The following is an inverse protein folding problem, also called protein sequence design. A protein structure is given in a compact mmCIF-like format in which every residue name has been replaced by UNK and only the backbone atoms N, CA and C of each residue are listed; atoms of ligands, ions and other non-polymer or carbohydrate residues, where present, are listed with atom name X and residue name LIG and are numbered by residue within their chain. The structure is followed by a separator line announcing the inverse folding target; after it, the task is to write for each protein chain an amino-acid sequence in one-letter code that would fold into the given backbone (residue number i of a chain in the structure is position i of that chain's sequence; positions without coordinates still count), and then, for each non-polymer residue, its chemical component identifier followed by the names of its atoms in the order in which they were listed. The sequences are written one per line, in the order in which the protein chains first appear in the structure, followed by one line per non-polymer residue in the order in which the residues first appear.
data_IF_594639353970
#
_entry.id   IF_594639353970
#
_cell.length_a   1.000
_cell.length_b   1.000
_cell.length_c   1.000
_cell.angle_alpha   90.00
_cell.angle_beta   90.00
_cell.angle_gamma   90.00
#
_symmetry.space_group_name_H-M   'P 1'
#
loop_
_entity.id
_entity.type
_entity.pdbx_description
1 polymer ?
#
# COMPACT_ATOMS: atom_id res chain seq x y z
N UNK A 1 15.72 25.08 17.41
CA UNK A 1 15.84 24.23 17.56
C UNK A 1 15.94 23.65 16.04
N UNK A 2 17.42 22.92 15.70
CA UNK A 2 17.96 22.29 14.99
C UNK A 2 17.42 20.70 14.83
N UNK A 3 16.38 20.63 14.09
CA UNK A 3 15.95 18.98 14.35
C UNK A 3 16.97 18.27 13.66
N UNK A 4 17.82 16.82 14.65
CA UNK A 4 18.80 16.08 14.15
C UNK A 4 18.44 15.80 12.24
N UNK A 5 19.80 15.72 11.85
CA UNK A 5 19.86 15.24 10.32
C UNK A 5 18.94 14.30 9.75
N UNK A 6 19.30 13.33 10.95
CA UNK A 6 17.88 11.92 10.72
C UNK A 6 16.52 12.06 10.69
N UNK A 7 15.90 13.37 11.08
CA UNK A 7 14.63 14.11 10.89
C UNK A 7 14.23 14.43 9.54
N UNK A 8 15.09 15.09 8.88
CA UNK A 8 15.28 15.99 7.79
C UNK A 8 15.17 14.97 6.60
N UNK A 9 15.98 13.97 6.48
CA UNK A 9 16.59 12.93 5.68
C UNK A 9 14.98 11.96 5.29
N UNK A 10 14.52 11.23 6.78
CA UNK A 10 13.28 10.75 6.52
C UNK A 10 11.72 11.74 6.13
N UNK A 11 11.24 12.93 6.33
CA UNK A 11 10.74 13.52 6.10
C UNK A 11 10.90 13.75 4.82
N UNK A 12 12.11 13.81 3.99
CA UNK A 12 12.12 14.33 2.63
C UNK A 12 11.68 12.76 1.75
N UNK A 13 11.84 11.89 2.35
CA UNK A 13 11.52 10.51 1.99
C UNK A 13 9.83 9.89 1.82
N UNK A 14 8.89 10.57 3.45
CA UNK A 14 7.68 10.95 3.19
C UNK A 14 7.30 11.91 2.13
N UNK A 15 7.54 12.99 1.84
CA UNK A 15 7.15 13.75 0.99
C UNK A 15 7.30 12.98 -0.42
N UNK A 16 8.27 13.04 -0.69
CA UNK A 16 9.00 12.22 -2.19
C UNK A 16 7.66 11.19 -2.32
N UNK A 17 7.72 10.38 -1.76
CA UNK A 17 6.90 8.95 -1.57
C UNK A 17 5.35 9.48 -1.58
N UNK A 18 4.41 10.27 -0.84
CA UNK A 18 3.54 11.24 -0.87
C UNK A 18 3.13 11.85 -2.09
N UNK A 19 4.21 12.64 -2.60
CA UNK A 19 3.82 13.56 -3.85
C UNK A 19 3.54 11.77 -5.08
N UNK A 20 4.47 10.83 -5.32
CA UNK A 20 4.71 10.10 -6.15
C UNK A 20 3.28 9.38 -6.71
N UNK A 21 2.72 9.23 -5.09
CA UNK A 21 1.64 8.17 -4.72
C UNK A 21 0.09 9.23 -5.33
N UNK A 22 0.29 10.35 -5.82
CA UNK A 22 -0.66 11.21 -6.46
C UNK A 22 -1.37 12.06 -5.29
N UNK A 23 -0.60 11.80 -3.54
CA UNK A 23 -0.68 12.71 -2.99
C UNK A 23 -2.93 12.70 -2.10
N UNK A 24 -2.82 13.72 -1.75
CA UNK A 24 -4.63 13.59 -0.65
C UNK A 24 -5.54 13.91 -1.80
N UNK A 25 -5.55 14.21 -2.67
CA UNK A 25 -6.53 14.19 -3.67
C UNK A 25 -6.99 12.79 -4.68
N UNK A 26 -6.19 12.24 -4.51
CA UNK A 26 -5.82 10.75 -4.90
C UNK A 26 -6.36 9.53 -4.34
N UNK A 27 -6.05 9.99 -3.10
CA UNK A 27 -6.67 9.20 -1.97
C UNK A 27 -7.76 8.87 -1.54
N UNK A 28 -8.53 10.17 -1.35
CA UNK A 28 -9.96 10.58 -1.39
C UNK A 28 -10.87 10.72 -3.16
N UNK A 29 -10.21 10.80 -3.84
CA UNK A 29 -11.26 10.50 -5.16
C UNK A 29 -10.41 8.99 -5.66
N UNK A 30 -9.86 7.78 -4.70
CA UNK A 30 -9.58 6.45 -5.30
C UNK A 30 -10.75 5.39 -5.30
N UNK A 31 -10.77 4.91 -6.39
CA UNK A 31 -12.25 4.13 -6.83
C UNK A 31 -11.78 3.01 -5.32
N UNK A 32 -10.95 2.94 -5.39
CA UNK A 32 -10.00 1.76 -3.95
C UNK A 32 -11.15 2.02 -2.52
N UNK A 33 -10.70 3.67 -2.44
CA UNK A 33 -11.42 3.97 -0.79
C UNK A 33 -13.20 4.21 -1.33
N UNK A 34 -13.53 4.36 -2.49
CA UNK A 34 -15.25 4.75 -2.64
C UNK A 34 -15.84 2.75 -2.52
N UNK A 35 -14.72 1.72 -2.88
CA UNK A 35 -14.65 0.28 -3.06
C UNK A 35 -15.40 -0.03 -1.87
N UNK A 36 -14.20 0.44 -0.47
CA UNK A 36 -13.89 0.12 0.80
C UNK A 36 -15.15 0.67 1.46
N UNK A 37 -15.47 1.80 1.38
CA UNK A 37 -16.53 2.64 1.73
C UNK A 37 -18.12 1.84 1.72
N UNK A 38 -18.40 1.46 0.26
CA UNK A 38 -19.56 1.11 -0.29
C UNK A 38 -19.57 -0.64 0.00
N UNK A 39 -18.46 -1.29 0.52
CA UNK A 39 -18.37 -2.52 1.03
C UNK A 39 -18.51 -2.28 2.21
N UNK A 40 -18.20 -1.34 3.00
CA UNK A 40 -18.34 -1.64 4.85
C UNK A 40 -19.69 -1.22 5.21
N UNK A 41 -20.39 -0.42 4.11
CA UNK A 41 -21.77 0.09 4.15
C UNK A 41 -22.56 -1.18 3.95
N UNK A 42 -22.31 -1.95 3.05
CA UNK A 42 -22.78 -3.34 2.65
C UNK A 42 -22.69 -4.22 3.84
N UNK A 43 -21.73 -4.31 4.63
CA UNK A 43 -21.19 -5.25 5.78
C UNK A 43 -21.65 -4.37 7.21
N UNK A 44 -22.30 -3.31 7.23
CA UNK A 44 -22.78 -2.60 8.45
C UNK A 44 -22.93 -3.58 9.86
N UNK A 45 -23.61 -4.79 9.44
CA UNK A 45 -23.41 -5.54 10.19
C UNK A 45 -22.18 -6.20 11.83
N UNK A 46 -21.33 -6.14 10.79
CA UNK A 46 -19.50 -6.12 11.64
C UNK A 46 -19.51 -5.35 12.35
N UNK A 47 -19.72 -3.96 11.90
CA UNK A 47 -19.26 -2.97 12.71
C UNK A 47 -19.50 -3.26 14.27
N UNK A 48 -20.90 -3.74 14.33
CA UNK A 48 -21.01 -4.36 15.80
C UNK A 48 -20.56 -5.32 16.57
N UNK A 49 -20.14 -6.41 15.57
CA UNK A 49 -19.60 -7.95 16.01
C UNK A 49 -18.11 -7.60 16.06
N UNK A 50 -17.58 -8.32 16.81
CA UNK A 50 -15.56 -8.48 16.79
C UNK A 50 -14.86 -8.18 15.35
N UNK A 51 -15.11 -7.21 14.74
CA UNK A 51 -14.59 -7.29 13.80
C UNK A 51 -12.69 -7.19 14.31
N UNK A 52 -12.76 -6.98 14.66
CA UNK A 52 -11.45 -6.43 15.48
C UNK A 52 -10.20 -7.89 15.35
N UNK A 53 -10.82 -8.67 15.92
CA UNK A 53 -10.09 -10.10 16.45
C UNK A 53 -9.91 -10.84 15.10
N UNK A 54 -10.68 -10.76 14.09
CA UNK A 54 -10.57 -11.19 12.49
C UNK A 54 -9.63 -10.50 11.97
N UNK A 55 -9.84 -9.06 12.02
CA UNK A 55 -9.25 -7.83 11.36
C UNK A 55 -7.45 -7.98 11.42
N UNK A 56 -7.58 -8.46 12.94
CA UNK A 56 -6.10 -8.34 13.49
C UNK A 56 -5.08 -9.42 12.79
N UNK A 57 -5.88 -11.08 12.45
CA UNK A 57 -5.50 -11.71 12.25
C UNK A 57 -4.92 -11.76 10.75
N UNK A 58 -5.93 -11.63 10.02
CA UNK A 58 -5.81 -10.87 8.56
C UNK A 58 -4.72 -9.98 8.02
N UNK A 59 -4.90 -9.00 8.62
CA UNK A 59 -3.91 -7.48 8.58
C UNK A 59 -2.70 -7.81 8.94
N UNK A 60 -1.95 -8.87 10.60
CA UNK A 60 -0.85 -9.72 10.70
C UNK A 60 -0.47 -10.40 9.80
N UNK A 61 -0.91 -11.56 9.53
CA UNK A 61 -0.08 -12.71 8.28
C UNK A 61 -0.23 -11.98 6.97
N UNK A 62 -1.21 -10.60 6.68
CA UNK A 62 -0.54 -10.15 5.01
C UNK A 62 0.54 -9.16 5.01
N UNK A 63 0.63 -8.30 6.62
CA UNK A 63 1.68 -7.63 6.47
C UNK A 63 3.03 -8.48 6.75
N UNK A 64 3.01 -9.67 7.51
CA UNK A 64 4.48 -10.34 7.18
C UNK A 64 4.76 -10.86 5.86
N UNK A 65 3.33 -11.66 5.05
CA UNK A 65 3.80 -12.11 3.50
C UNK A 65 4.27 -10.69 2.52
N UNK A 66 3.49 -9.88 3.11
CA UNK A 66 3.70 -8.37 2.07
C UNK A 66 5.22 -8.28 2.18
N UNK A 67 5.87 -7.95 3.48
CA UNK A 67 7.45 -7.68 3.72
C UNK A 67 7.91 -8.19 3.08
N UNK A 68 7.56 -9.78 3.56
CA UNK A 68 8.72 -11.02 2.78
C UNK A 68 8.45 -10.70 1.51
N UNK A 69 7.08 -11.44 0.37
CA UNK A 69 7.27 -10.83 -0.71
C UNK A 69 8.38 -9.87 -1.43
N UNK A 70 8.13 -8.84 -0.59
CA UNK A 70 8.64 -7.35 -1.21
C UNK A 70 10.36 -7.33 -1.35
N UNK A 71 10.76 -7.72 0.25
CA UNK A 71 12.27 -8.12 0.41
C UNK A 71 12.30 -9.04 -0.77
N UNK A 72 11.54 -9.73 -1.22
CA UNK A 72 12.23 -11.08 -2.21
C UNK A 72 12.17 -10.24 -3.52
N UNK A 73 11.25 -9.35 -3.84
CA UNK A 73 11.09 -9.21 -4.63
C UNK A 73 12.50 -7.49 -5.19
N UNK A 74 12.72 -7.09 -4.53
CA UNK A 74 13.71 -6.19 -4.00
C UNK A 74 15.14 -6.83 -4.49
N UNK A 75 15.41 -8.56 -3.49
CA UNK A 75 16.78 -9.03 -3.53
C UNK A 75 16.50 -10.01 -4.85
N UNK A 76 15.87 -10.24 -5.49
CA UNK A 76 16.14 -10.58 -6.81
C UNK A 76 15.50 -9.92 -8.30
N UNK A 77 15.67 -8.76 -8.25
CA UNK A 77 15.45 -7.51 -9.06
C UNK A 77 16.63 -7.64 -9.98
N UNK A 78 16.95 -7.92 -10.80
CA UNK A 78 17.81 -8.01 -11.83
C UNK A 78 18.01 -6.18 -11.91
N UNK A 79 19.58 -6.35 -11.64
CA UNK A 79 20.24 -5.34 -11.77
C UNK A 79 20.03 -4.22 -13.18
N UNK A 80 19.95 -4.86 -13.79
CA UNK A 80 19.55 -4.06 -15.75
C UNK A 80 18.28 -3.98 -15.20
N UNK A 81 17.19 -5.01 -14.88
CA UNK A 81 15.68 -4.38 -15.06
C UNK A 81 15.72 -3.02 -14.14
N UNK A 82 15.82 -3.03 -13.08
CA UNK A 82 16.03 -1.79 -11.71
C UNK A 82 16.76 -0.73 -12.57
N UNK A 83 17.66 -0.53 -13.27
CA UNK A 83 18.69 0.48 -13.84
C UNK A 83 17.81 1.24 -14.88
N UNK A 84 17.35 0.60 -16.15
CA UNK A 84 16.40 0.57 -16.97
C UNK A 84 14.92 1.28 -16.90
N UNK A 85 14.25 0.76 -15.85
CA UNK A 85 12.93 1.17 -15.01
C UNK A 85 13.52 2.47 -14.38
N UNK A 86 14.12 2.69 -13.50
CA UNK A 86 14.88 3.83 -13.33
C UNK A 86 14.85 5.42 -13.70
N UNK A 87 14.19 4.88 -15.35
CA UNK A 87 14.08 6.32 -15.99
C UNK A 87 15.38 7.01 -16.29
N UNK A 88 15.50 8.22 -17.55
CA UNK A 88 15.89 9.01 -17.61
C UNK A 88 15.79 10.17 -16.67
N UNK A 89 16.92 10.99 -15.59
CA UNK A 89 17.02 11.95 -14.56
C UNK A 89 15.72 12.83 -15.06
N UNK A 90 15.88 13.32 -16.31
CA UNK A 90 14.81 14.63 -16.67
C UNK A 90 13.37 14.45 -17.51
N UNK A 91 12.93 12.71 -17.01
CA UNK A 91 11.95 12.38 -17.46
C UNK A 91 10.98 11.82 -16.53
N UNK A 92 10.21 12.64 -15.34
CA UNK A 92 9.44 12.20 -14.12
C UNK A 92 9.73 11.35 -13.65
N UNK A 93 8.61 10.78 -12.94
CA UNK A 93 8.80 9.55 -11.60
C UNK A 93 9.17 8.47 -12.60
N UNK A 94 9.27 7.58 -12.13
CA UNK A 94 9.84 6.32 -13.03
C UNK A 94 8.52 5.34 -12.85
N UNK A 95 7.97 4.32 -13.83
CA UNK A 95 7.25 3.23 -13.90
C UNK A 95 7.65 2.50 -12.86
N UNK A 96 9.03 2.09 -12.01
CA UNK A 96 9.33 1.11 -10.98
C UNK A 96 9.40 2.26 -9.74
N UNK A 97 9.32 3.31 -9.37
CA UNK A 97 9.38 4.47 -8.52
C UNK A 97 7.74 4.27 -8.11
N UNK A 98 6.77 4.35 -9.32
CA UNK A 98 5.53 4.47 -9.28
C UNK A 98 4.95 2.90 -8.18
N UNK A 99 5.68 2.00 -8.69
CA UNK A 99 4.89 0.99 -8.27
C UNK A 99 5.54 0.20 -7.04
N UNK A 100 6.92 1.03 -6.44
CA UNK A 100 7.44 1.29 -5.48
C UNK A 100 6.32 1.71 -4.22
N UNK A 101 5.77 3.27 -4.88
CA UNK A 101 5.40 4.06 -3.93
C UNK A 101 3.61 2.90 -3.81
N UNK A 102 3.29 2.66 -4.39
CA UNK A 102 1.86 1.91 -4.17
C UNK A 102 2.30 0.64 -3.47
N UNK A 103 3.41 -0.31 -3.40
CA UNK A 103 3.68 -0.92 -2.22
C UNK A 103 4.11 -0.51 -0.84
N UNK A 104 4.59 0.68 -0.77
CA UNK A 104 4.81 1.08 0.38
C UNK A 104 3.58 2.06 1.14
N UNK A 105 2.22 2.60 0.15
CA UNK A 105 0.92 3.01 0.73
C UNK A 105 0.23 1.96 1.11
N UNK A 106 -0.03 0.74 0.37
CA UNK A 106 -0.28 -0.41 1.19
C UNK A 106 0.12 -0.93 2.21
N UNK A 107 1.43 -1.10 2.59
CA UNK A 107 2.05 -1.09 3.80
C UNK A 107 2.33 0.00 4.91
N UNK A 108 1.84 1.15 4.44
CA UNK A 108 1.49 2.08 5.70
C UNK A 108 -0.04 1.44 6.00
N UNK A 109 -1.03 1.60 4.99
CA UNK A 109 -2.19 1.59 5.52
C UNK A 109 -2.36 0.02 6.33
N UNK A 110 -2.14 -0.96 5.60
CA UNK A 110 -2.00 -1.54 7.03
C UNK A 110 -1.55 -1.95 8.43
N UNK A 111 -0.17 -1.07 8.39
CA UNK A 111 0.41 -0.89 9.85
C UNK A 111 -0.79 0.75 10.79
N UNK A 112 -1.38 1.27 9.54
CA UNK A 112 -2.28 2.43 10.80
C UNK A 112 -3.62 1.26 11.10
N UNK A 113 -4.08 0.12 9.97
CA UNK A 113 -4.98 -0.62 10.38
C UNK A 113 -4.87 -1.02 11.42
N UNK A 114 -3.42 -1.76 11.55
CA UNK A 114 -3.43 -2.39 12.95
C UNK A 114 -3.07 -1.64 14.11
N UNK A 115 -2.55 -0.24 14.34
CA UNK A 115 -2.79 0.70 15.30
C UNK A 115 -4.24 0.91 15.13
N UNK A 116 -5.33 0.81 14.34
CA UNK A 116 -6.64 0.88 14.81
C UNK A 116 -7.46 0.00 15.20
N UNK A 117 -6.99 -1.29 14.75
CA UNK A 117 -7.58 -1.85 15.81
C UNK A 117 -6.95 -2.27 17.16
N UNK A 118 -5.72 -2.53 17.40
CA UNK A 118 -4.95 -2.07 18.94
C UNK A 118 -5.61 -1.15 19.83
N UNK A 119 -5.85 0.21 18.95
CA UNK A 119 -6.63 1.65 20.06
C UNK A 119 -7.69 0.49 20.25
N UNK A 120 -8.54 -0.08 18.96
CA UNK A 120 -9.76 -0.30 19.26
C UNK A 120 -10.27 -1.29 20.36
N UNK A 121 -9.28 -2.34 20.65
CA UNK A 121 -8.93 -3.75 21.45
C UNK A 121 -9.03 -2.72 23.16
N UNK A 122 -8.41 -1.89 23.47
CA UNK A 122 -7.86 -1.43 24.11
C UNK A 122 -8.71 0.18 25.22
N UNK A 123 -9.74 0.75 23.97
CA UNK A 123 -10.58 1.68 24.21
C UNK A 123 -12.00 1.14 24.24
N UNK A 124 -12.52 0.56 23.32
CA UNK A 124 -14.09 0.06 23.20
C UNK A 124 -14.71 -1.03 24.07
N UNK A 125 -14.18 -1.75 25.17
CA UNK A 125 -15.05 -2.52 26.12
C UNK A 125 -16.05 -1.37 26.38
N UNK A 126 -17.33 -2.12 26.47
CA UNK A 126 -18.29 -1.62 26.77
C UNK A 126 -18.73 -0.58 27.57
N UNK A 127 -17.64 -1.34 28.84
CA UNK A 127 -17.54 -0.59 29.91
C UNK A 127 -17.35 0.56 30.37
N UNK A 128 -16.47 0.86 29.27
CA UNK A 128 -15.74 2.46 29.12
C UNK A 128 -16.67 3.76 28.77
N UNK A 129 -17.01 3.09 27.83
CA UNK A 129 -17.60 4.31 26.92
C UNK A 129 -18.74 3.98 26.01
N UNK A 130 -19.62 5.65 25.98
CA UNK A 130 -21.73 4.95 25.97
C UNK A 130 -21.16 4.81 24.45
N UNK A 131 -22.62 3.85 24.13
CA UNK A 131 -22.33 3.38 22.65
C UNK A 131 -22.55 3.87 21.32
N UNK A 132 -22.54 5.59 21.20
CA UNK A 132 -22.19 6.52 19.92
C UNK A 132 -21.18 6.14 19.55
N UNK A 133 -19.98 6.81 20.37
CA UNK A 133 -18.78 6.83 20.18
C UNK A 133 -17.99 5.54 19.86
N UNK A 134 -18.12 4.18 20.66
CA UNK A 134 -17.75 3.17 19.83
C UNK A 134 -18.08 2.61 18.55
N UNK A 135 -19.82 2.96 18.32
CA UNK A 135 -19.64 2.56 16.86
C UNK A 135 -19.52 3.25 15.63
N UNK A 136 -19.16 4.32 15.45
CA UNK A 136 -18.42 5.76 14.60
C UNK A 136 -17.07 5.30 14.53
N UNK A 137 -16.22 4.78 15.40
CA UNK A 137 -14.89 3.93 15.47
C UNK A 137 -14.85 3.04 15.18
N UNK A 138 -15.60 2.22 15.14
CA UNK A 138 -16.11 0.88 14.86
C UNK A 138 -16.04 0.90 12.98
N UNK A 139 -17.11 1.17 12.57
CA UNK A 139 -17.13 1.67 11.18
C UNK A 139 -16.00 2.65 10.31
N UNK A 140 -15.74 3.49 11.32
CA UNK A 140 -14.30 4.30 10.51
C UNK A 140 -13.26 3.11 10.44
N UNK A 141 -12.96 2.30 11.80
CA UNK A 141 -12.18 1.02 11.98
C UNK A 141 -11.74 -0.12 10.52
N UNK A 142 -13.15 -0.43 10.89
CA UNK A 142 -13.64 -1.28 9.33
C UNK A 142 -13.31 -0.97 8.24
N UNK A 143 -13.61 0.70 7.73
CA UNK A 143 -13.63 1.14 6.43
C UNK A 143 -12.33 0.38 6.27
N UNK A 144 -11.09 1.64 7.30
CA UNK A 144 -9.93 1.06 6.99
C UNK A 144 -9.11 -0.06 7.15
N UNK A 145 -9.58 -1.25 7.73
CA UNK A 145 -9.32 -2.54 7.35
C UNK A 145 -9.81 -3.07 5.98
N UNK A 146 -10.74 -2.68 5.43
CA UNK A 146 -11.71 -3.01 4.25
C UNK A 146 -10.70 -2.47 2.69
N UNK A 147 -10.24 -0.88 3.02
CA UNK A 147 -9.80 -0.35 2.54
C UNK A 147 -7.71 -0.60 2.41
N UNK A 148 -7.53 -1.24 3.60
CA UNK A 148 -6.29 -1.80 3.44
C UNK A 148 -6.10 -3.21 2.54
N UNK A 149 -6.86 -4.12 3.06
CA UNK A 149 -7.64 -5.07 2.29
C UNK A 149 -7.34 -4.43 0.41
N UNK A 150 -8.23 -4.04 -0.02
CA UNK A 150 -8.73 -3.60 -1.25
C UNK A 150 -7.11 -3.01 -2.15
N UNK A 151 -6.28 -2.29 -1.05
CA UNK A 151 -5.06 -1.50 -1.76
C UNK A 151 -4.18 -2.49 -1.90
N UNK A 152 -4.29 -3.67 -0.97
CA UNK A 152 -3.55 -4.98 -1.31
C UNK A 152 -3.29 -5.40 -2.74
N UNK A 153 -4.77 -5.58 -3.15
CA UNK A 153 -5.30 -6.59 -4.07
C UNK A 153 -4.90 -5.58 -5.34
N UNK A 154 -4.85 -4.16 -5.40
CA UNK A 154 -4.04 -3.09 -6.10
C UNK A 154 -2.99 -2.80 -6.02
N UNK A 155 -2.00 -3.46 -5.07
CA UNK A 155 -0.87 -3.64 -5.25
C UNK A 155 -0.07 -4.25 -5.97
N UNK A 156 -1.03 -5.77 -5.87
CA UNK A 156 -0.77 -6.89 -6.55
C UNK A 156 -0.79 -6.67 -7.88
N UNK A 157 -1.78 -5.59 -8.71
CA UNK A 157 -1.78 -5.19 -9.84
C UNK A 157 -0.81 -5.01 -10.36
N UNK A 158 -0.24 -3.58 -9.50
CA UNK A 158 1.24 -2.76 -9.69
C UNK A 158 2.41 -3.63 -10.14
N UNK A 159 2.34 -5.19 -9.20
CA UNK A 159 3.70 -5.87 -9.82
C UNK A 159 3.22 -6.57 -10.93
N UNK A 160 1.96 -6.93 -11.01
CA UNK A 160 1.26 -7.85 -12.32
C UNK A 160 1.77 -6.86 -13.62
N UNK A 161 1.46 -5.43 -13.75
CA UNK A 161 1.74 -4.62 -14.87
C UNK A 161 2.85 -4.23 -14.52
N UNK A 162 4.15 -4.21 -13.45
CA UNK A 162 5.68 -4.50 -13.88
C UNK A 162 6.13 -5.54 -14.23
N UNK A 163 5.36 -6.74 -14.28
CA UNK A 163 6.09 -8.06 -15.02
C UNK A 163 5.94 -8.12 -16.00
N UNK A 164 4.49 -7.35 -16.59
CA UNK A 164 4.37 -7.36 -18.43
C UNK A 164 5.25 -6.13 -18.61
N UNK A 165 5.70 -5.19 -17.95
CA UNK A 165 6.80 -4.30 -18.98
C UNK A 165 8.17 -4.95 -19.07
N UNK A 166 8.31 -5.60 -17.38
CA UNK A 166 9.67 -6.66 -17.89
C UNK A 166 9.09 -7.52 -18.87
N UNK A 167 8.70 -8.47 -19.09
CA UNK A 167 8.49 -9.06 -20.78
C UNK A 167 8.27 -8.65 -21.97
N UNK A 168 7.99 -7.55 -22.00
CA UNK A 168 7.87 -6.96 -23.14
C UNK A 168 9.16 -6.53 -23.58
N UNK A 169 10.19 -6.20 -22.39
CA UNK A 169 11.62 -5.28 -22.77
C UNK A 169 12.51 -6.55 -23.24
N UNK A 170 12.14 -7.81 -22.59
CA UNK A 170 13.11 -9.09 -23.27
C UNK A 170 12.53 -9.21 -24.00
N UNK A 171 11.75 -9.20 -24.52
CA UNK A 171 11.29 -9.58 -25.76
C UNK A 171 12.20 -8.22 -26.68
N UNK A 172 12.02 -6.85 -26.91
CA UNK A 172 12.33 -5.76 -27.53
C UNK A 172 14.06 -5.79 -27.58
N UNK A 173 14.80 -6.21 -26.29
CA UNK A 173 16.25 -6.80 -25.96
C UNK A 173 16.99 -7.82 -26.80
N UNK A 174 15.85 -9.43 -27.34
CA UNK A 174 16.05 -10.32 -28.28
C UNK A 174 15.93 -10.06 -29.56
N UNK A 175 14.81 -9.16 -29.85
CA UNK A 175 15.06 -8.81 -31.17
C UNK A 175 15.62 -7.77 -31.58
N UNK A 176 16.30 -6.95 -30.62
CA UNK A 176 18.12 -6.31 -31.50
C UNK A 176 18.72 -6.56 -31.71
N UNK A 177 19.05 -7.86 -30.72
CA UNK A 177 20.47 -9.06 -30.78
C UNK A 177 20.16 -9.81 -32.14
N UNK A 178 18.62 -9.83 -32.50
CA UNK A 178 19.15 -11.17 -33.46
C UNK A 178 18.74 -9.92 -35.18
N UNK A 179 19.21 -8.61 -34.73
CA UNK A 179 19.10 -7.78 -36.26
C UNK A 179 20.13 -7.69 -36.04
N UNK A 180 21.20 -7.41 -35.04
CA UNK A 180 22.98 -6.95 -35.10
C UNK A 180 23.81 -8.29 -35.55
N UNK A 181 23.10 -9.56 -35.14
CA UNK A 181 23.60 -11.07 -35.55
C UNK A 181 23.38 -11.00 -37.25
N UNK A 182 22.64 -10.71 -37.69
CA UNK A 182 22.34 -10.54 -39.33
C UNK A 182 23.14 -9.70 -40.53
#
# INVERSE_FOLDING_TARGET
MRLPESYLGFSEIIVKYWRIYGGWRELLLSPVLHAAILLSVLSFPFWEMEWSSSALNIISNLLGFTLGGYAILLALGDQKFIWMLAGDDDSGDSPYIGVNAAFVHFLILQIITLLIILVSKAWLPKEICPWTIPWIFSAVGYTFFLYALLTTLAATFAIFRLSTWYNRFVEEEKKKNSCDTK
#
